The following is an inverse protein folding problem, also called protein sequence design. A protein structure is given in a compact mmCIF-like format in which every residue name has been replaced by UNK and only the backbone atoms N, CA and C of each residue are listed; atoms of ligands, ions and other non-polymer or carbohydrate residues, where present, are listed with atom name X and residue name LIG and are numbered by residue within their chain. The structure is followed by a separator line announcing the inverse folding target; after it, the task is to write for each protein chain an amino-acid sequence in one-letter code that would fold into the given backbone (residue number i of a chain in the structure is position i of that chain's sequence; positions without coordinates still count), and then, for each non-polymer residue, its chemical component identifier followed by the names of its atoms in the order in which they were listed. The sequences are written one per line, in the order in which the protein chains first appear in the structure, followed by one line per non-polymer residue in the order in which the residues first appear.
data_IF_443548105484
#
_entry.id   IF_443548105484
#
_cell.length_a   1.000
_cell.length_b   1.000
_cell.length_c   1.000
_cell.angle_alpha   90.00
_cell.angle_beta   90.00
_cell.angle_gamma   90.00
#
_symmetry.space_group_name_H-M   'P 1'
#
loop_
_entity.id
_entity.type
_entity.pdbx_description
1 polymer ?
#
# COMPACT_ATOMS: atom_id res chain seq x y z
N UNK A 1 -7.47 24.08 -31.53
CA UNK A 1 -6.50 24.97 -30.46
C UNK A 1 -6.80 23.90 -29.51
N UNK A 2 -4.97 23.78 -28.44
CA UNK A 2 -5.41 22.69 -27.37
C UNK A 2 -6.13 23.41 -26.07
N UNK A 3 -6.97 22.88 -25.77
CA UNK A 3 -7.86 23.24 -24.86
C UNK A 3 -7.34 23.34 -22.96
N UNK A 4 -6.63 24.95 -22.60
CA UNK A 4 -5.89 24.94 -22.02
C UNK A 4 -7.01 24.78 -20.57
N UNK A 5 -8.35 25.65 -20.81
CA UNK A 5 -9.06 25.46 -19.88
C UNK A 5 -9.51 24.16 -19.26
N UNK A 6 -9.32 23.14 -20.04
CA UNK A 6 -9.80 21.48 -19.31
C UNK A 6 -8.61 20.97 -18.66
N UNK A 7 -6.67 21.65 -18.84
CA UNK A 7 -5.94 21.31 -18.49
C UNK A 7 -5.97 22.03 -16.93
N UNK A 8 -6.08 23.06 -17.08
CA UNK A 8 -6.18 24.29 -15.64
C UNK A 8 -7.35 23.52 -15.06
N UNK A 9 -8.54 22.48 -15.52
CA UNK A 9 -9.44 22.27 -14.41
C UNK A 9 -8.89 21.17 -14.11
N UNK A 10 -8.05 19.78 -14.97
CA UNK A 10 -7.61 18.50 -14.44
C UNK A 10 -6.74 18.92 -13.35
N UNK A 11 -5.65 20.17 -13.36
CA UNK A 11 -4.52 20.37 -12.27
C UNK A 11 -5.66 20.89 -11.04
N UNK A 12 -6.24 21.64 -11.17
CA UNK A 12 -7.13 22.18 -9.90
C UNK A 12 -8.10 21.40 -8.70
N UNK A 13 -7.91 19.80 -9.81
CA UNK A 13 -9.26 18.88 -9.18
C UNK A 13 -8.23 17.95 -8.44
N UNK A 14 -7.10 17.77 -9.05
CA UNK A 14 -5.95 16.94 -8.62
C UNK A 14 -5.10 17.29 -7.42
N UNK A 15 -5.16 19.28 -7.56
CA UNK A 15 -4.75 19.25 -6.40
C UNK A 15 -5.84 19.63 -4.98
N UNK A 16 -7.19 19.77 -5.43
CA UNK A 16 -8.19 19.97 -4.16
C UNK A 16 -7.88 18.14 -3.80
N UNK A 17 -8.16 17.17 -4.94
CA UNK A 17 -8.21 15.42 -4.30
C UNK A 17 -7.00 15.56 -3.06
N UNK A 18 -5.84 15.68 -3.47
CA UNK A 18 -4.19 15.82 -2.66
C UNK A 18 -4.97 16.59 -1.16
N UNK A 19 -4.98 18.02 -1.19
CA UNK A 19 -5.61 18.70 -0.32
C UNK A 19 -6.72 18.16 0.99
N UNK A 20 -7.20 17.83 0.10
CA UNK A 20 -8.56 16.89 0.91
C UNK A 20 -7.90 15.68 1.92
N UNK A 21 -6.49 15.42 1.60
CA UNK A 21 -6.18 13.99 2.82
C UNK A 21 -5.43 14.59 3.84
N UNK A 22 -5.85 16.29 4.03
CA UNK A 22 -4.98 16.59 5.10
C UNK A 22 -6.25 16.48 6.29
N UNK A 23 -7.62 16.70 6.09
CA UNK A 23 -8.19 16.18 6.84
C UNK A 23 -8.58 14.41 7.31
N UNK A 24 -8.14 13.80 6.46
CA UNK A 24 -8.07 12.63 6.59
C UNK A 24 -6.92 11.71 7.15
N UNK A 25 -5.98 12.19 7.65
CA UNK A 25 -4.60 12.02 8.34
C UNK A 25 -5.06 11.72 10.07
N UNK A 26 -4.73 10.90 10.65
CA UNK A 26 -5.21 10.35 11.77
C UNK A 26 -4.37 9.62 12.56
N UNK A 27 -4.52 9.39 13.51
CA UNK A 27 -3.31 8.47 14.27
C UNK A 27 -2.85 7.20 13.56
N UNK A 28 -3.84 6.99 13.06
CA UNK A 28 -3.57 5.30 12.14
C UNK A 28 -2.23 5.98 11.18
N UNK A 29 -2.00 7.02 10.55
CA UNK A 29 -1.20 7.21 9.64
C UNK A 29 0.16 7.36 10.55
N UNK A 30 0.44 8.25 11.46
CA UNK A 30 1.28 8.26 12.62
C UNK A 30 1.62 6.49 13.37
N UNK A 31 0.94 5.71 13.36
CA UNK A 31 1.18 4.17 13.53
C UNK A 31 1.82 3.44 12.53
N UNK A 32 1.33 3.52 11.21
CA UNK A 32 1.56 3.40 10.43
C UNK A 32 3.38 3.49 9.63
N UNK A 33 3.87 5.08 10.34
CA UNK A 33 5.08 5.50 10.58
C UNK A 33 5.97 4.98 11.13
N UNK A 34 5.04 4.68 12.59
CA UNK A 34 6.30 3.78 13.21
C UNK A 34 6.25 2.43 13.55
N UNK A 35 5.30 1.62 13.02
CA UNK A 35 5.46 0.49 12.50
C UNK A 35 6.49 0.48 11.33
N UNK A 36 6.90 1.38 10.29
CA UNK A 36 7.73 1.67 9.02
C UNK A 36 9.07 1.81 9.92
N UNK A 37 9.21 2.47 10.80
CA UNK A 37 10.65 2.76 11.45
C UNK A 37 10.94 2.17 12.65
N UNK A 38 10.12 1.54 12.89
CA UNK A 38 10.61 -0.16 13.97
C UNK A 38 10.92 -1.30 13.19
N UNK A 39 10.66 -1.43 11.81
CA UNK A 39 10.61 -2.47 10.86
C UNK A 39 12.75 -3.35 11.13
N UNK A 40 12.47 -4.30 11.85
CA UNK A 40 14.04 -4.96 11.93
C UNK A 40 14.03 -5.57 10.43
N UNK A 41 13.17 -5.97 9.40
CA UNK A 41 13.47 -6.53 8.41
C UNK A 41 13.11 -5.57 7.34
N UNK A 42 12.56 -5.92 6.26
CA UNK A 42 12.14 -5.26 5.28
C UNK A 42 10.66 -4.62 4.87
N UNK A 43 10.11 -3.73 4.15
CA UNK A 43 9.47 -3.09 3.79
C UNK A 43 9.15 -4.02 2.72
N UNK A 44 7.71 -4.74 2.54
CA UNK A 44 7.44 -5.25 1.24
C UNK A 44 6.13 -4.33 0.92
N UNK A 45 5.97 -3.77 -0.40
CA UNK A 45 5.23 -3.46 -1.06
C UNK A 45 4.13 -4.41 -2.07
N UNK A 46 3.04 -4.41 -2.25
CA UNK A 46 2.12 -5.21 -2.70
C UNK A 46 1.02 -4.75 -3.35
N UNK A 47 0.24 -4.70 -4.58
CA UNK A 47 -0.56 -4.04 -5.30
C UNK A 47 -0.81 -4.54 -6.72
N UNK A 48 -1.69 -4.62 -6.87
CA UNK A 48 -2.32 -5.23 -8.76
C UNK A 48 -2.02 -3.71 -9.14
N UNK A 49 -2.33 -3.74 -11.12
CA UNK A 49 -2.58 -2.84 -11.63
C UNK A 49 -1.89 -1.69 -11.74
N UNK A 50 -2.80 -0.66 -11.64
CA UNK A 50 -2.12 0.50 -11.19
C UNK A 50 -1.81 1.02 -9.97
N UNK A 51 -2.30 0.40 -8.99
CA UNK A 51 -2.14 0.81 -7.38
C UNK A 51 -0.95 -0.33 -7.35
N UNK A 52 -0.38 -1.25 -8.39
CA UNK A 52 1.14 -1.87 -8.39
C UNK A 52 1.94 -0.86 -9.13
N UNK A 53 1.58 -0.46 -9.70
CA UNK A 53 2.75 0.86 -10.04
C UNK A 53 3.06 1.73 -9.23
N UNK A 54 2.39 2.22 -8.16
CA UNK A 54 2.53 3.55 -7.18
C UNK A 54 3.27 2.19 -6.07
N UNK A 55 2.40 0.75 -6.04
CA UNK A 55 3.78 0.10 -4.95
C UNK A 55 4.65 0.39 -5.26
N UNK A 56 5.47 0.20 -6.69
CA UNK A 56 6.79 -0.13 -7.18
C UNK A 56 7.41 1.28 -6.57
N UNK A 57 7.06 2.49 -6.93
CA UNK A 57 7.26 3.44 -7.02
C UNK A 57 7.19 4.39 -5.18
N UNK A 58 6.72 3.31 -4.51
CA UNK A 58 7.20 3.60 -3.35
C UNK A 58 8.15 2.77 -2.74
N UNK A 59 7.94 1.77 -2.97
CA UNK A 59 9.18 0.70 -2.77
C UNK A 59 10.53 1.14 -3.15
N UNK A 60 10.73 1.96 -4.31
CA UNK A 60 11.49 2.42 -4.83
C UNK A 60 12.06 3.71 -4.02
N UNK A 61 11.31 4.54 -3.42
CA UNK A 61 11.76 5.97 -2.71
C UNK A 61 12.15 5.33 -1.57
N UNK A 62 11.36 3.82 -1.06
CA UNK A 62 11.67 3.88 0.60
C UNK A 62 13.24 3.14 0.54
N UNK A 63 13.49 2.53 -0.18
CA UNK A 63 15.08 2.18 -0.49
C UNK A 63 15.93 3.02 -0.97
N UNK A 64 15.49 4.00 -2.05
CA UNK A 64 16.38 4.98 -1.96
C UNK A 64 16.67 6.47 -1.16
N UNK A 65 16.31 5.84 -0.05
CA UNK A 65 16.16 7.15 0.91
C UNK A 65 16.62 6.21 2.54
N UNK A 66 17.00 5.13 2.55
CA UNK A 66 17.33 4.31 3.34
C UNK A 66 16.41 3.53 4.08
N UNK A 67 15.06 2.89 4.28
CA UNK A 67 14.37 2.54 4.27
C UNK A 67 14.66 0.50 3.65
N UNK A 68 15.08 -0.43 3.72
CA UNK A 68 15.05 -1.31 3.32
C UNK A 68 13.43 -1.85 2.21
N UNK A 69 13.56 -1.78 1.10
CA UNK A 69 11.76 -2.49 0.94
C UNK A 69 12.31 -2.92 -0.73
N UNK A 70 11.32 -3.54 -1.33
CA UNK A 70 11.02 -4.35 -2.32
C UNK A 70 9.59 -4.26 -2.44
N UNK A 71 9.38 -4.29 -4.21
CA UNK A 71 7.80 -4.27 -4.85
C UNK A 71 7.58 -6.07 -4.87
N UNK A 72 6.43 -6.52 -4.43
CA UNK A 72 6.15 -8.31 -4.28
C UNK A 72 5.09 -7.75 -5.43
N UNK A 73 4.58 -8.40 -6.61
CA UNK A 73 3.60 -8.48 -7.17
C UNK A 73 2.64 -10.07 -6.91
N UNK A 74 1.45 -9.07 -6.20
CA UNK A 74 0.58 -10.57 -5.70
C UNK A 74 0.08 -11.99 -6.16
N UNK A 75 0.19 -12.28 -7.82
CA UNK A 75 0.15 -13.21 -8.39
C UNK A 75 1.31 -13.94 -8.73
N UNK A 76 2.65 -13.21 -8.65
CA UNK A 76 3.87 -14.10 -8.03
C UNK A 76 3.83 -14.69 -6.97
N UNK A 77 3.69 -13.69 -5.47
CA UNK A 77 3.48 -14.35 -4.18
C UNK A 77 2.80 -15.06 -4.09
N UNK A 78 1.69 -15.53 -4.94
CA UNK A 78 0.68 -16.75 -4.77
C UNK A 78 1.01 -17.88 -5.78
N UNK A 79 2.30 -18.14 -6.44
CA UNK A 79 2.83 -18.62 -7.29
C UNK A 79 4.18 -19.42 -6.89
N UNK A 80 4.84 -18.88 -5.44
CA UNK A 80 5.76 -19.55 -4.49
C UNK A 80 6.86 -18.29 -3.97
N UNK A 81 6.34 -17.05 -3.78
CA UNK A 81 7.03 -15.47 -3.99
C UNK A 81 7.18 -15.57 -2.19
N UNK A 82 5.53 -16.23 -1.82
CA UNK A 82 5.37 -15.66 0.09
C UNK A 82 6.37 -15.78 0.19
N UNK A 83 7.54 -17.32 -0.04
CA UNK A 83 8.47 -17.61 1.08
C UNK A 83 9.62 -16.45 1.28
N UNK A 84 9.55 -15.71 0.46
CA UNK A 84 10.54 -14.39 0.68
C UNK A 84 10.48 -13.16 1.78
N UNK A 85 9.12 -13.54 2.57
CA UNK A 85 8.62 -12.48 3.64
C UNK A 85 9.05 -13.53 4.86
N UNK A 86 8.94 -12.64 5.94
CA UNK A 86 9.05 -12.77 6.94
C UNK A 86 8.59 -12.36 8.01
N UNK A 87 8.51 -13.13 8.84
CA UNK A 87 7.92 -12.18 10.28
C UNK A 87 8.28 -10.44 11.25
N UNK A 88 9.75 -10.33 10.81
CA UNK A 88 10.05 -9.28 11.12
C UNK A 88 9.98 -8.06 10.25
N UNK A 89 9.60 -8.50 8.84
CA UNK A 89 9.44 -7.58 7.75
C UNK A 89 7.95 -6.71 8.10
N UNK A 90 7.48 -5.44 7.29
CA UNK A 90 6.06 -4.92 7.29
C UNK A 90 5.31 -5.15 6.28
N UNK A 91 4.34 -5.39 5.90
CA UNK A 91 4.01 -5.33 4.38
C UNK A 91 3.13 -4.08 4.27
N UNK A 92 3.18 -3.57 3.30
CA UNK A 92 2.02 -2.33 2.35
C UNK A 92 1.13 -2.70 1.39
N UNK A 93 0.18 -3.13 1.62
CA UNK A 93 -0.92 -3.30 0.84
C UNK A 93 -1.59 -3.03 0.31
N UNK A 94 -2.14 -2.31 -0.93
CA UNK A 94 -2.75 -1.08 -1.20
C UNK A 94 -3.69 -1.79 -2.79
N UNK A 95 -5.29 -1.79 -2.84
CA UNK A 95 -5.96 -2.19 -3.67
C UNK A 95 -7.40 -0.91 -3.40
N UNK A 96 -7.49 -0.19 -4.07
CA UNK A 96 -8.60 0.83 -3.82
C UNK A 96 -10.14 0.15 -3.69
N UNK A 97 -10.38 -0.90 -4.11
CA UNK A 97 -11.39 -2.19 -3.52
C UNK A 97 -11.43 -2.09 -2.31
N UNK A 98 -10.06 -3.26 -2.05
CA UNK A 98 -9.71 -4.11 -1.02
C UNK A 98 -10.18 -5.71 -0.96
N UNK A 99 -10.74 -5.74 -2.66
CA UNK A 99 -11.03 -7.16 -2.67
C UNK A 99 -10.24 -7.57 -3.73
N UNK A 100 -9.25 -7.27 -4.66
CA UNK A 100 -8.35 -7.83 -5.56
C UNK A 100 -8.43 -9.14 -5.09
N UNK A 101 -8.35 -10.08 -5.90
CA UNK A 101 -8.31 -11.50 -5.86
C UNK A 101 -6.50 -12.10 -5.21
N UNK A 102 -5.95 -11.94 -6.21
CA UNK A 102 -4.47 -11.97 -6.01
C UNK A 102 -4.27 -11.65 -4.74
N UNK A 103 -4.42 -10.32 -4.06
CA UNK A 103 -4.11 -9.82 -3.32
C UNK A 103 -4.79 -10.52 -2.20
N UNK A 104 -6.11 -10.36 -2.04
CA UNK A 104 -6.59 -11.62 -0.78
C UNK A 104 -6.30 -13.33 -0.22
N UNK A 105 -5.58 -13.37 -1.54
CA UNK A 105 -5.13 -14.82 -1.26
C UNK A 105 -3.65 -14.59 -0.79
N UNK A 106 -3.29 -13.66 -1.13
CA UNK A 106 -1.79 -13.26 0.07
C UNK A 106 -1.73 -12.94 1.79
N UNK A 107 -2.89 -12.58 1.76
CA UNK A 107 -3.17 -12.28 2.99
C UNK A 107 -3.40 -13.48 4.13
N UNK A 108 -4.13 -14.62 3.72
CA UNK A 108 -4.05 -15.57 4.66
C UNK A 108 -2.47 -16.35 4.66
N UNK A 109 -1.60 -16.15 4.02
CA UNK A 109 -0.65 -16.55 3.99
C UNK A 109 0.68 -15.81 5.08
N UNK A 110 0.12 -14.29 5.19
CA UNK A 110 0.84 -12.99 5.68
C UNK A 110 0.79 -13.08 7.51
N UNK A 111 -1.13 -13.50 7.18
CA UNK A 111 -1.26 -14.22 8.37
C UNK A 111 -0.44 -15.02 9.47
N UNK A 112 -0.61 -16.49 8.60
CA UNK A 112 0.43 -17.08 9.38
C UNK A 112 1.88 -16.97 9.48
N UNK A 113 2.67 -16.23 8.60
CA UNK A 113 3.91 -15.36 8.88
C UNK A 113 3.93 -15.04 10.11
N UNK A 114 2.75 -13.79 10.33
CA UNK A 114 2.97 -13.50 11.51
C UNK A 114 3.03 -11.92 10.59
N UNK A 115 3.66 -11.23 9.65
CA UNK A 115 4.21 -10.44 8.80
C UNK A 115 2.97 -9.02 9.42
N UNK A 116 3.04 -8.14 10.33
CA UNK A 116 2.29 -7.10 10.59
C UNK A 116 1.80 -5.85 8.77
N UNK A 117 0.61 -5.69 8.71
CA UNK A 117 0.01 -5.59 7.53
C UNK A 117 -0.37 -4.24 7.65
N UNK A 118 -0.36 -3.36 6.83
CA UNK A 118 -0.80 -1.76 6.82
C UNK A 118 -1.39 -1.79 5.18
N UNK A 119 -2.52 -1.64 5.32
CA UNK A 119 -3.91 -1.74 4.72
C UNK A 119 -3.74 -0.01 3.91
N UNK A 120 -3.60 -0.02 2.76
CA UNK A 120 -4.18 1.22 2.12
C UNK A 120 -5.44 0.70 1.14
N UNK A 121 -6.19 1.44 1.30
CA UNK A 121 -8.35 1.23 0.39
C UNK A 121 -8.96 2.15 0.26
N UNK A 122 -9.35 2.26 -0.26
CA UNK A 122 -10.81 3.34 -0.52
C UNK A 122 -12.02 2.04 0.29
N UNK A 123 -11.84 1.01 -0.07
CA UNK A 123 -13.41 0.22 0.40
C UNK A 123 -12.88 0.07 1.78
N UNK A 124 -14.07 0.69 2.01
CA UNK A 124 -14.77 0.50 3.87
C UNK A 124 -15.15 -1.00 4.14
N UNK A 125 -15.05 -1.70 4.95
CA UNK A 125 -15.29 -3.11 5.68
C UNK A 125 -14.82 -4.07 4.23
N UNK A 126 -13.65 -3.71 3.34
CA UNK A 126 -13.22 -5.01 2.95
C UNK A 126 -12.46 -5.98 3.23
N UNK A 127 -12.00 -6.54 2.95
CA UNK A 127 -11.43 -8.17 2.97
C UNK A 127 -10.00 -7.39 3.25
N UNK A 128 -9.66 -6.82 2.57
CA UNK A 128 -7.93 -6.16 3.03
C UNK A 128 -8.35 -4.90 4.33
N UNK A 129 -9.14 -4.37 4.30
CA UNK A 129 -9.21 -3.73 5.36
C UNK A 129 -9.48 -4.10 6.71
N UNK A 130 -10.07 -5.53 6.36
CA UNK A 130 -10.21 -5.85 7.74
C UNK A 130 -8.83 -7.27 8.26
N UNK A 131 -8.40 -7.17 7.29
CA UNK A 131 -6.71 -7.79 7.57
C UNK A 131 -5.65 -6.78 7.80
N UNK A 132 -5.81 -5.72 7.55
CA UNK A 132 -4.44 -4.59 7.87
C UNK A 132 -4.36 -4.76 9.51
N UNK A 133 -3.91 -4.92 10.49
CA UNK A 133 -3.37 -4.34 11.79
C UNK A 133 -3.83 -2.76 11.88
N UNK A 134 -3.18 -1.83 10.41
CA UNK A 134 -2.84 -0.14 10.55
C UNK A 134 -3.98 -0.15 9.22
N UNK A 135 -5.05 0.30 8.78
CA UNK A 135 -6.12 0.56 7.91
C UNK A 135 -5.63 2.35 7.54
N UNK A 136 -5.34 3.04 6.21
CA UNK A 136 -4.99 3.64 6.21
C UNK A 136 -6.64 4.31 4.27
N UNK A 137 -7.33 4.81 4.90
CA UNK A 137 -8.68 4.94 4.17
C UNK A 137 -7.94 6.12 2.53
#
# INVERSE_FOLDING_TARGET
MPDLTLARKVLQTEAAAVLALVDRLDDRFAEAVSLVVRCKGRVIVTGMGKSGIICRKIAATLASTGTPAFFLHPAEAVHGDLGVIQSDDVVIAMSYSGETEELTRVLETLKRIGAPLIALTGGLKSTLETAGIIRIP
#
